data_IF_677722123224
#
_entry.id   IF_677722123224
#
_cell.length_a   1.000
_cell.length_b   1.000
_cell.length_c   1.000
_cell.angle_alpha   90.00
_cell.angle_beta   90.00
_cell.angle_gamma   90.00
#
_symmetry.space_group_name_H-M   'P 1'
#
loop_
_entity.id
_entity.type
_entity.pdbx_description
1 polymer ?
#
# COMPACT_ATOMS: atom_id res chain seq x y z
N UNK A 1 -5.60 15.46 7.82
CA UNK A 1 -4.88 15.92 6.49
C UNK A 1 -3.90 14.45 6.08
N UNK A 2 -4.57 13.72 5.41
CA UNK A 2 -4.11 12.26 5.22
C UNK A 2 -3.89 12.21 3.68
N UNK A 3 -2.51 11.30 3.55
CA UNK A 3 -2.11 10.96 2.14
C UNK A 3 -3.13 9.89 2.22
N UNK A 4 -3.52 9.71 0.98
CA UNK A 4 -4.23 8.60 0.44
C UNK A 4 -3.75 8.21 -0.59
N UNK A 5 -3.10 6.81 -0.71
CA UNK A 5 -2.39 5.92 -1.63
C UNK A 5 -3.75 5.11 -2.19
N UNK A 6 -3.74 4.88 -3.09
CA UNK A 6 -4.40 4.75 -4.35
C UNK A 6 -3.54 3.55 -4.85
N UNK A 7 -3.47 2.36 -4.56
CA UNK A 7 -2.12 1.26 -5.20
C UNK A 7 -3.03 -0.16 -5.46
N UNK A 8 -2.90 -1.15 -6.36
CA UNK A 8 -3.19 -2.35 -6.82
C UNK A 8 -2.03 -3.15 -5.70
N UNK A 9 -2.92 -4.24 -5.20
CA UNK A 9 -1.89 -5.43 -4.79
C UNK A 9 -1.10 -5.92 -5.33
N UNK A 10 0.48 -5.84 -5.53
CA UNK A 10 1.37 -6.33 -6.32
C UNK A 10 2.12 -7.99 -5.17
N UNK A 11 2.16 -8.81 -5.93
CA UNK A 11 3.05 -9.61 -5.83
C UNK A 11 4.24 -10.02 -6.12
N UNK A 12 5.75 -9.54 -5.29
CA UNK A 12 6.86 -9.83 -5.90
C UNK A 12 7.59 -11.31 -5.72
N UNK A 13 7.55 -11.91 -6.99
CA UNK A 13 7.98 -13.24 -6.69
C UNK A 13 9.52 -13.06 -7.50
N UNK A 14 10.05 -12.90 -6.71
CA UNK A 14 11.80 -12.53 -6.61
C UNK A 14 12.17 -13.64 -5.34
N UNK A 15 13.33 -14.19 -5.26
CA UNK A 15 14.23 -14.52 -4.53
C UNK A 15 14.47 -13.28 -3.30
N UNK A 16 14.05 -12.08 -3.05
CA UNK A 16 14.63 -11.04 -2.30
C UNK A 16 13.90 -11.53 -1.23
N UNK A 17 14.31 -12.29 0.14
CA UNK A 17 13.62 -12.05 0.78
C UNK A 17 14.56 -11.07 1.70
N UNK A 18 13.39 -9.98 1.85
CA UNK A 18 13.49 -9.29 2.59
C UNK A 18 12.44 -9.98 4.13
N UNK A 19 13.53 -10.36 5.04
CA UNK A 19 13.36 -10.82 6.41
C UNK A 19 12.39 -10.49 6.83
N UNK A 20 12.06 -9.66 7.14
CA UNK A 20 10.60 -9.01 7.77
C UNK A 20 9.49 -8.34 7.09
N UNK A 21 9.54 -8.37 5.67
CA UNK A 21 8.54 -7.98 4.79
C UNK A 21 7.84 -9.09 3.89
N UNK A 22 6.61 -8.94 3.74
CA UNK A 22 5.82 -9.72 2.41
C UNK A 22 6.45 -9.91 1.37
N UNK A 23 6.36 -10.24 0.03
CA UNK A 23 6.58 -10.24 -0.70
C UNK A 23 5.24 -9.59 -1.89
N UNK A 24 4.35 -9.09 -1.27
CA UNK A 24 3.28 -8.00 -1.16
C UNK A 24 3.52 -6.61 -1.15
N UNK A 25 2.93 -5.43 -1.80
CA UNK A 25 3.53 -4.51 -1.74
C UNK A 25 2.50 -3.67 -2.94
N UNK A 26 2.35 -2.37 -2.12
CA UNK A 26 1.75 -1.39 -3.14
C UNK A 26 2.98 -0.34 -3.59
N UNK A 27 2.31 0.13 -5.11
CA UNK A 27 3.08 0.83 -5.56
C UNK A 27 2.68 2.80 -4.50
N UNK A 28 3.73 3.11 -4.87
CA UNK A 28 3.47 5.00 -4.54
C UNK A 28 4.14 6.11 -5.17
N UNK A 29 3.89 7.20 -6.00
CA UNK A 29 4.52 7.54 -6.90
C UNK A 29 5.68 8.39 -6.07
N UNK A 30 6.76 8.68 -6.33
CA UNK A 30 7.97 9.22 -5.80
C UNK A 30 7.87 10.71 -5.38
N UNK A 31 7.02 11.51 -6.15
CA UNK A 31 6.58 12.46 -5.82
C UNK A 31 6.04 13.21 -4.23
N UNK A 32 5.41 12.16 -3.64
CA UNK A 32 4.58 12.30 -2.72
C UNK A 32 5.58 11.80 -1.49
N UNK A 33 6.72 11.10 -1.71
CA UNK A 33 7.36 10.52 -0.74
C UNK A 33 9.02 11.67 -0.52
N UNK A 34 9.19 11.88 -1.89
CA UNK A 34 9.98 12.75 -1.76
C UNK A 34 10.29 14.00 -1.16
N UNK A 35 9.28 14.52 -0.74
CA UNK A 35 8.60 15.98 0.02
C UNK A 35 9.35 15.33 1.62
N UNK A 36 8.96 14.24 2.13
CA UNK A 36 9.67 13.95 3.16
C UNK A 36 10.98 12.91 3.75
N UNK A 37 11.38 13.03 2.30
CA UNK A 37 12.94 12.95 2.12
C UNK A 37 13.30 11.52 3.28
N UNK A 38 12.27 10.56 3.02
CA UNK A 38 12.11 9.42 3.58
C UNK A 38 13.30 8.22 3.20
N UNK A 39 13.56 7.47 4.04
CA UNK A 39 14.78 6.44 3.48
C UNK A 39 14.14 4.95 3.65
N UNK A 40 14.72 4.22 2.78
CA UNK A 40 14.43 2.96 2.86
C UNK A 40 14.62 2.16 4.11
N UNK A 41 13.31 1.37 4.01
CA UNK A 41 13.65 0.82 5.58
C UNK A 41 12.78 1.40 6.72
N UNK A 42 12.34 2.67 6.31
CA UNK A 42 11.42 3.42 8.10
C UNK A 42 10.30 2.85 7.38
N UNK A 43 8.98 3.05 8.42
CA UNK A 43 7.97 2.66 8.32
C UNK A 43 7.19 3.72 8.20
N UNK A 44 6.34 3.62 7.42
CA UNK A 44 5.07 4.43 6.92
C UNK A 44 3.93 4.01 7.56
N UNK A 45 3.38 4.84 8.51
CA UNK A 45 2.13 4.22 9.51
C UNK A 45 0.68 4.55 9.03
N UNK A 46 0.18 4.02 8.67
CA UNK A 46 -1.58 4.39 8.26
C UNK A 46 -2.56 3.57 8.65
N UNK A 47 -3.45 3.51 8.01
CA UNK A 47 -4.82 2.82 8.04
C UNK A 47 -5.20 2.15 7.41
N UNK A 48 -5.84 0.96 6.82
CA UNK A 48 -6.58 0.88 5.89
C UNK A 48 -8.23 1.85 5.62
N UNK A 49 -8.40 2.06 4.59
CA UNK A 49 -9.61 2.51 4.26
C UNK A 49 -10.86 2.08 3.38
N UNK A 50 -10.06 1.36 2.70
CA UNK A 50 -11.16 0.66 1.46
C UNK A 50 -10.31 0.15 0.70
N UNK A 51 -10.95 -1.05 0.85
CA UNK A 51 -10.58 -1.95 -0.42
C UNK A 51 -11.72 -2.23 -1.36
N UNK A 52 -11.12 -2.40 -2.74
CA UNK A 52 -12.35 -2.45 -3.81
C UNK A 52 -11.43 -3.49 -4.83
N UNK A 53 -12.04 -4.90 -5.18
CA UNK A 53 -11.61 -5.47 -6.13
C UNK A 53 -11.17 -4.65 -7.59
N UNK A 54 -10.26 -5.19 -8.06
CA UNK A 54 -9.52 -4.30 -9.28
C UNK A 54 -10.52 -4.46 -10.75
N UNK A 55 -11.19 -5.58 -10.47
CA UNK A 55 -11.70 -5.88 -11.68
C UNK A 55 -13.47 -5.91 -11.47
N UNK A 56 -13.97 -5.20 -12.75
CA UNK A 56 -15.82 -5.23 -12.53
C UNK A 56 -16.33 -6.22 -12.31
N UNK A 57 -15.77 -7.44 -12.79
CA UNK A 57 -16.31 -8.93 -12.38
C UNK A 57 -15.64 -9.83 -11.60
N UNK A 58 -15.66 -9.28 -10.23
CA UNK A 58 -15.27 -9.59 -9.22
C UNK A 58 -15.82 -11.82 -9.69
N UNK A 59 -14.90 -12.40 -9.40
CA UNK A 59 -15.50 -14.13 -9.12
C UNK A 59 -16.52 -13.90 -8.17
N UNK A 60 -17.25 -14.87 -8.30
CA UNK A 60 -18.23 -15.13 -7.15
C UNK A 60 -17.44 -15.81 -5.99
N UNK A 61 -16.29 -15.69 -6.01
CA UNK A 61 -16.16 -16.21 -4.58
C UNK A 61 -16.50 -14.75 -3.62
N UNK A 62 -17.69 -15.43 -2.46
CA UNK A 62 -17.75 -14.66 -1.38
C UNK A 62 -16.71 -14.04 -1.11
N UNK A 63 -16.74 -12.33 -1.36
CA UNK A 63 -16.04 -11.91 -0.61
C UNK A 63 -16.22 -11.66 1.00
N UNK A 64 -15.30 -11.99 1.95
CA UNK A 64 -15.71 -11.87 2.84
C UNK A 64 -15.96 -10.28 3.52
N UNK A 65 -16.66 -10.19 5.04
CA UNK A 65 -17.33 -8.88 5.04
C UNK A 65 -15.41 -8.01 5.23
N UNK A 66 -15.80 -7.58 4.80
CA UNK A 66 -14.10 -6.32 4.66
C UNK A 66 -14.51 -5.36 5.60
N UNK A 67 -15.79 -5.10 5.96
CA UNK A 67 -16.06 -3.96 6.93
C UNK A 67 -15.75 -4.15 8.35
N UNK A 68 -14.86 -5.56 8.97
CA UNK A 68 -14.14 -5.82 10.10
C UNK A 68 -12.59 -5.40 9.58
N UNK A 69 -11.95 -5.16 8.71
CA UNK A 69 -10.37 -4.84 8.28
C UNK A 69 -10.69 -3.33 7.67
N UNK A 70 -11.32 -2.98 7.19
CA UNK A 70 -11.68 -1.30 7.19
C UNK A 70 -11.24 -0.54 8.66
N UNK A 71 -10.30 -0.03 8.58
CA UNK A 71 -9.52 0.58 9.69
C UNK A 71 -8.61 0.14 10.46
N UNK A 72 -8.51 -0.91 9.66
CA UNK A 72 -6.93 -1.65 10.24
C UNK A 72 -5.84 -0.53 10.27
N UNK A 73 -4.89 -0.97 11.93
CA UNK A 73 -3.59 -0.13 11.19
C UNK A 73 -2.59 -0.80 10.82
N UNK A 74 -1.85 -0.15 9.52
CA UNK A 74 -0.48 -0.81 8.86
C UNK A 74 0.34 0.11 9.33
N UNK A 75 1.48 -0.47 9.60
CA UNK A 75 3.00 0.27 9.14
C UNK A 75 3.64 -0.51 8.04
N UNK A 76 3.66 0.13 6.65
CA UNK A 76 4.24 -1.04 5.78
C UNK A 76 5.59 -0.20 5.55
N UNK A 77 6.49 -1.09 5.17
CA UNK A 77 7.99 -0.70 4.68
C UNK A 77 8.13 0.14 3.32
N UNK A 78 8.81 0.93 3.90
CA UNK A 78 8.95 2.00 2.60
C UNK A 78 10.50 1.31 1.68
N UNK A 79 10.55 1.49 0.79
CA UNK A 79 11.87 0.58 0.10
C UNK A 79 11.70 2.00 -1.41
N UNK A 80 13.13 2.58 -1.52
CA UNK A 80 12.99 3.40 -2.66
C UNK A 80 13.09 2.61 -3.57
N UNK A 81 12.21 2.28 -5.16
CA UNK A 81 12.10 1.70 -6.04
C UNK A 81 13.19 2.54 -7.34
N UNK A 82 13.09 1.70 -8.44
CA UNK A 82 13.78 2.26 -9.64
C UNK A 82 12.97 2.95 -10.88
N UNK A 83 13.25 4.04 -11.59
CA UNK A 83 12.41 4.49 -12.03
C UNK A 83 11.37 5.83 -11.13
N UNK A 84 9.47 5.57 -11.34
CA UNK A 84 8.82 6.98 -11.16
C UNK A 84 8.19 6.17 -9.48
N UNK A 85 8.54 5.15 -9.66
CA UNK A 85 7.84 3.70 -8.24
C UNK A 85 8.58 3.99 -7.55
N UNK A 86 8.18 4.26 -6.20
CA UNK A 86 8.80 3.58 -4.78
C UNK A 86 7.50 2.40 -4.12
N UNK A 87 7.95 1.64 -3.52
CA UNK A 87 7.36 0.29 -3.01
C UNK A 87 6.92 0.98 -1.25
N UNK A 88 6.05 0.09 -1.16
CA UNK A 88 5.45 -0.07 0.19
C UNK A 88 5.23 -1.62 0.51
N UNK A 89 5.93 -2.31 1.52
CA UNK A 89 5.84 -3.70 1.46
C UNK A 89 4.94 -3.86 3.03
N UNK A 90 4.19 -4.51 2.79
CA UNK A 90 3.28 -5.05 4.24
C UNK A 90 4.45 -5.46 5.09
N UNK A 91 4.53 -5.39 6.31
CA UNK A 91 5.03 -6.93 7.23
C UNK A 91 4.46 -8.13 7.10
N UNK A 92 4.97 -8.91 7.51
CA UNK A 92 4.47 -10.54 7.49
C UNK A 92 3.35 -10.57 8.26
N UNK A 93 3.57 -9.94 9.39
CA UNK A 93 2.48 -10.61 10.70
C UNK A 93 1.13 -9.50 9.91
N UNK A 94 0.56 -8.61 9.22
CA UNK A 94 -0.07 -7.40 8.91
C UNK A 94 -0.67 -8.07 7.36
N UNK A 95 0.19 -9.00 6.80
CA UNK A 95 -0.17 -9.82 5.64
C UNK A 95 -0.85 -10.71 6.20
N UNK A 96 -0.34 -11.28 7.23
CA UNK A 96 -1.34 -13.09 7.33
C UNK A 96 -2.24 -12.49 7.98
N UNK A 97 -2.83 -11.57 8.39
CA UNK A 97 -3.83 -10.76 9.20
C UNK A 97 -4.85 -10.75 7.97
N UNK A 98 -4.06 -9.92 6.65
CA UNK A 98 -5.37 -9.56 5.64
C UNK A 98 -5.80 -10.73 5.03
N UNK A 99 -4.71 -11.95 4.62
CA UNK A 99 -5.08 -12.77 3.77
C UNK A 99 -6.28 -14.06 4.72
N UNK A 100 -5.76 -14.29 6.32
CA UNK A 100 -6.39 -14.77 7.24
C UNK A 100 -7.88 -14.13 6.74
N UNK A 101 -8.09 -12.85 6.78
CA UNK A 101 -9.55 -12.09 5.85
C UNK A 101 -9.79 -12.23 5.21
N UNK A 102 -9.13 -12.40 4.07
CA UNK A 102 -9.69 -12.12 2.40
C UNK A 102 -8.66 -13.08 1.70
N UNK A 103 -9.21 -14.45 1.14
CA UNK A 103 -8.76 -15.32 0.07
C UNK A 103 -8.88 -13.94 -0.68
N UNK A 104 -7.61 -13.99 -1.59
CA UNK A 104 -7.14 -12.69 -2.82
C UNK A 104 -6.85 -13.84 -3.86
N UNK A 105 -7.95 -14.29 -4.33
CA UNK A 105 -7.47 -14.62 -6.20
C UNK A 105 -7.41 -13.38 -7.03
N UNK A 106 -7.50 -12.29 -7.24
CA UNK A 106 -7.84 -11.46 -7.57
C UNK A 106 -6.64 -9.93 -7.44
N UNK A 107 -6.52 -9.54 -7.90
CA UNK A 107 -6.21 -7.54 -7.90
C UNK A 107 -7.17 -7.01 -7.04
N UNK A 108 -6.64 -5.92 -5.83
CA UNK A 108 -7.07 -5.45 -4.96
C UNK A 108 -6.83 -4.02 -5.24
N UNK A 109 -7.85 -3.05 -5.44
CA UNK A 109 -7.39 -1.86 -4.94
C UNK A 109 -7.46 -1.23 -3.41
N UNK A 110 -6.75 -0.96 -2.96
CA UNK A 110 -6.42 -0.42 -1.75
C UNK A 110 -6.22 0.98 -1.22
N UNK A 111 -6.71 1.56 -0.31
CA UNK A 111 -6.62 3.26 -0.31
C UNK A 111 -6.63 3.02 1.11
N UNK A 112 -5.17 3.59 1.88
CA UNK A 112 -4.52 3.85 2.70
C UNK A 112 -4.27 5.35 3.40
N UNK A 113 -4.54 5.48 4.09
CA UNK A 113 -4.44 7.28 4.94
C UNK A 113 -2.94 6.98 5.74
N UNK A 114 -2.29 7.25 5.54
CA UNK A 114 -1.03 7.80 6.11
C UNK A 114 -1.03 9.20 7.10
N UNK A 115 -0.21 8.47 8.31
CA UNK A 115 -0.52 9.76 9.07
C UNK A 115 1.29 10.53 9.77
N UNK A 116 2.13 9.35 9.41
CA UNK A 116 3.43 9.09 9.79
C UNK A 116 4.73 8.26 9.57
N UNK A 117 5.79 8.81 9.37
CA UNK A 117 7.07 8.03 9.44
C UNK A 117 7.65 7.38 10.34
N UNK A 118 7.83 6.46 10.44
CA UNK A 118 9.68 6.18 11.34
C UNK A 118 10.42 5.59 11.20
N UNK A 119 11.53 6.10 11.12
CA UNK A 119 12.79 6.10 10.32
C UNK A 119 13.79 5.68 12.05
N UNK A 120 14.22 4.25 12.46
CA UNK A 120 14.89 4.27 13.80
C UNK A 120 14.30 5.21 14.87
N UNK A 121 15.08 6.19 15.29
CA UNK A 121 14.31 7.05 16.63
C UNK A 121 14.10 8.28 15.78
N UNK A 122 13.55 8.29 14.95
CA UNK A 122 13.00 9.90 14.36
C UNK A 122 11.49 9.29 13.75
N UNK A 123 10.85 10.16 14.49
CA UNK A 123 9.33 10.22 13.74
C UNK A 123 8.78 11.10 13.23
N UNK A 124 8.55 11.43 11.97
CA UNK A 124 8.18 12.37 11.12
C UNK A 124 6.39 12.31 11.11
N UNK A 125 5.79 13.56 11.86
CA UNK A 125 4.21 13.32 11.35
C UNK A 125 4.15 13.88 9.68
N UNK A 126 3.14 13.19 9.03
CA UNK A 126 2.66 13.92 7.75
C UNK A 126 2.43 14.72 7.89
N UNK A 127 2.07 15.65 7.58
CA UNK A 127 1.38 17.15 7.73
C UNK A 127 1.39 18.21 7.04
N UNK A 128 0.68 19.31 6.97
CA UNK A 128 -0.52 20.12 6.73
C UNK A 128 -1.08 20.81 5.56
N UNK A 129 -1.75 20.50 4.65
CA UNK A 129 -2.54 21.38 3.57
C UNK A 129 -3.23 20.67 2.43
N UNK A 130 -4.25 20.13 2.61
CA UNK A 130 -5.05 19.54 1.66
C UNK A 130 -4.99 18.01 1.81
N UNK A 131 -6.03 17.20 0.34
CA UNK A 131 -5.64 15.64 0.13
C UNK A 131 -5.00 15.70 -1.03
N UNK A 132 -3.52 14.73 -0.77
CA UNK A 132 -3.12 14.35 -1.79
C UNK A 132 -3.15 12.74 -2.05
N UNK A 133 -3.98 12.79 -3.40
CA UNK A 133 -4.39 10.89 -3.89
C UNK A 133 -3.19 11.16 -4.66
N UNK A 134 -2.53 10.19 -4.20
CA UNK A 134 -1.88 8.94 -5.16
C UNK A 134 -2.86 8.01 -5.85
N UNK A 135 -3.18 7.65 -7.23
CA UNK A 135 -3.51 6.51 -7.80
C UNK A 135 -2.84 6.10 -8.91
N UNK A 136 -2.38 4.33 -8.96
CA UNK A 136 -1.84 3.67 -10.03
C UNK A 136 -2.35 4.46 -11.42
N UNK A 137 -2.22 5.56 -12.26
CA UNK A 137 -2.79 5.14 -13.46
C UNK A 137 -2.48 3.76 -14.27
N UNK A 138 -3.82 3.19 -14.17
CA UNK A 138 -4.08 1.98 -14.55
C UNK A 138 -4.04 2.42 -16.55
N UNK A 139 -2.97 2.89 -16.90
CA UNK A 139 -2.87 2.99 -18.18
C UNK A 139 -3.86 2.23 -19.07
N UNK A 140 -5.01 3.19 -19.77
CA UNK A 140 -5.70 3.00 -20.39
C UNK A 140 -5.18 2.15 -21.58
N UNK A 141 -4.84 1.01 -22.09
CA UNK A 141 -4.60 0.38 -23.58
C UNK A 141 -5.52 0.93 -24.43
N UNK A 142 -5.34 2.31 -24.59
CA UNK A 142 -6.18 2.98 -26.17
C UNK A 142 -5.10 2.30 -26.87
N UNK A 143 -4.73 1.35 -27.40
CA UNK A 143 -4.51 0.78 -28.31
C UNK A 143 -5.41 1.09 -29.17
N UNK A 144 -5.15 2.19 -30.23
CA UNK A 144 -5.22 2.62 -32.07
C UNK A 144 -4.41 3.78 -32.71
#
# INVERSE_FOLDING_TARGET
MTLIVMGILHHLNLNTSIEHASENFVYVSKKILQMYSIKSGCVVNGKLVEINPATDNPTEVAMPDLSSITGLKVGMLYYVGEGEKDYLFFPLKTWNKLVDFAIFPEEYELKFEFYNVACKFRKYNLFNKGTVIDKEDRGNGGSL
#
